data_IF_637093268868
#
_entry.id   IF_637093268868
#
_cell.length_a   1.000
_cell.length_b   1.000
_cell.length_c   1.000
_cell.angle_alpha   90.00
_cell.angle_beta   90.00
_cell.angle_gamma   90.00
#
_symmetry.space_group_name_H-M   'P 1'
#
loop_
_entity.id
_entity.type
_entity.pdbx_description
1 polymer ?
#
# COMPACT_ATOMS: atom_id res chain seq x y z
N UNK A 1 1.11 52.70 3.85
CA UNK A 1 0.53 51.83 5.01
C UNK A 1 0.85 50.11 5.22
N UNK A 2 -0.35 49.27 4.91
CA UNK A 2 0.12 47.70 5.00
C UNK A 2 1.20 47.19 3.62
N UNK A 3 1.49 48.29 2.50
CA UNK A 3 2.81 47.58 1.70
C UNK A 3 4.01 47.91 2.72
N UNK A 4 4.13 48.80 3.54
CA UNK A 4 5.17 49.08 4.68
C UNK A 4 5.30 48.30 5.61
N UNK A 5 4.07 47.79 6.23
CA UNK A 5 4.10 46.78 7.02
C UNK A 5 4.64 45.38 6.73
N UNK A 6 4.48 44.89 4.68
CA UNK A 6 4.66 43.74 4.05
C UNK A 6 6.34 43.81 4.34
N UNK A 7 7.15 45.15 3.73
CA UNK A 7 8.14 44.91 3.39
C UNK A 7 8.93 45.10 4.73
N UNK A 8 8.61 45.47 6.19
CA UNK A 8 8.79 45.27 7.13
C UNK A 8 8.97 43.94 7.66
N UNK A 9 7.95 42.92 7.34
CA UNK A 9 7.75 41.77 7.89
C UNK A 9 8.73 41.05 6.72
N UNK A 10 9.07 41.24 5.35
CA UNK A 10 10.15 40.75 4.64
C UNK A 10 11.14 41.21 5.22
N UNK A 11 11.64 42.41 6.12
CA UNK A 11 12.70 42.65 6.47
C UNK A 11 12.97 42.01 7.65
N UNK A 12 12.11 42.14 8.65
CA UNK A 12 12.14 41.03 9.78
C UNK A 12 12.08 39.47 9.31
N UNK A 13 11.81 39.31 8.42
CA UNK A 13 11.88 37.84 7.95
C UNK A 13 13.52 37.17 7.61
N UNK A 14 14.28 38.26 6.52
CA UNK A 14 15.37 38.07 5.95
C UNK A 14 16.31 38.01 7.60
N UNK A 15 16.30 39.12 8.12
CA UNK A 15 17.01 39.68 9.66
C UNK A 15 16.51 38.03 10.32
N UNK A 16 15.44 38.19 10.94
CA UNK A 16 15.04 36.38 11.68
C UNK A 16 16.42 35.67 11.76
N UNK A 17 17.03 35.30 10.10
CA UNK A 17 17.29 34.42 9.95
C UNK A 17 19.06 35.19 10.41
N UNK A 18 19.55 35.97 10.47
CA UNK A 18 20.35 36.78 10.67
C UNK A 18 21.09 37.04 12.35
N UNK A 19 19.84 37.47 12.78
CA UNK A 19 19.90 37.65 14.58
C UNK A 19 20.78 36.67 15.39
N UNK A 20 21.93 37.04 15.74
CA UNK A 20 22.60 36.06 16.75
C UNK A 20 22.36 35.83 17.57
N UNK A 21 21.16 36.00 18.36
CA UNK A 21 20.51 36.11 19.85
C UNK A 21 19.85 34.60 19.76
N UNK A 22 19.23 34.85 17.66
CA UNK A 22 18.20 33.77 17.41
C UNK A 22 18.71 31.77 17.38
N UNK A 23 20.14 32.01 17.44
CA UNK A 23 21.27 30.44 17.43
C UNK A 23 20.58 29.81 18.73
N UNK A 24 20.01 30.84 19.96
CA UNK A 24 19.22 30.09 21.11
C UNK A 24 18.09 29.25 21.28
N UNK A 25 17.35 29.68 20.19
CA UNK A 25 15.73 28.73 20.09
C UNK A 25 15.97 27.63 19.34
N UNK A 26 14.91 26.28 19.72
CA UNK A 26 14.87 25.46 18.76
C UNK A 26 14.39 25.72 17.29
N UNK A 27 14.78 24.79 16.57
CA UNK A 27 14.45 25.12 14.90
C UNK A 27 12.80 25.08 14.91
N UNK A 28 12.29 24.39 15.71
CA UNK A 28 10.71 23.89 15.63
C UNK A 28 10.32 25.35 15.43
N UNK A 29 10.24 25.85 16.63
CA UNK A 29 10.00 27.45 17.62
C UNK A 29 10.02 28.64 16.22
N UNK A 30 11.08 28.83 15.79
CA UNK A 30 11.32 29.33 14.34
C UNK A 30 10.74 29.12 13.29
N UNK A 31 10.04 27.95 12.73
CA UNK A 31 9.16 27.31 11.79
C UNK A 31 7.92 27.51 12.47
N UNK A 32 7.64 27.51 13.43
CA UNK A 32 6.09 27.96 13.87
C UNK A 32 6.09 29.30 13.84
N UNK A 33 6.66 30.46 14.47
CA UNK A 33 6.68 31.43 14.25
C UNK A 33 6.49 32.48 12.88
N UNK A 34 7.26 31.55 12.06
CA UNK A 34 7.48 32.07 10.11
C UNK A 34 6.38 31.24 10.00
N UNK A 35 5.33 30.29 10.20
CA UNK A 35 4.35 30.19 9.71
C UNK A 35 2.90 30.62 9.93
N UNK A 36 3.31 30.96 11.42
CA UNK A 36 2.10 31.92 12.02
C UNK A 36 1.60 33.12 11.44
N UNK A 37 3.04 33.78 11.08
CA UNK A 37 3.37 35.43 10.89
C UNK A 37 2.76 34.78 9.16
N UNK A 38 2.97 34.05 8.41
CA UNK A 38 2.88 33.91 6.92
C UNK A 38 1.40 33.56 6.79
N UNK A 39 0.72 32.52 7.69
CA UNK A 39 -0.18 32.02 8.08
C UNK A 39 -1.72 33.47 8.12
N UNK A 40 -1.13 34.17 8.82
CA UNK A 40 -1.79 35.50 9.39
C UNK A 40 -1.75 36.69 8.30
N UNK A 41 -0.38 36.53 7.29
CA UNK A 41 -0.93 37.61 6.10
C UNK A 41 -1.21 36.42 5.13
N UNK A 42 -1.29 35.59 4.76
CA UNK A 42 -2.25 35.05 4.06
C UNK A 42 -3.64 34.94 3.85
N UNK A 43 -4.23 34.76 5.54
CA UNK A 43 -5.84 34.89 5.65
C UNK A 43 -6.33 36.41 5.87
N UNK A 44 -5.47 37.04 6.20
CA UNK A 44 -5.46 39.09 5.56
C UNK A 44 -5.67 39.31 4.43
N UNK A 45 -4.39 38.81 3.60
CA UNK A 45 -5.22 38.92 2.66
C UNK A 45 -5.72 38.39 1.47
N UNK A 46 -6.52 37.26 1.95
CA UNK A 46 -7.77 36.71 1.11
C UNK A 46 -9.16 37.24 1.87
N UNK A 47 -9.07 37.27 2.86
CA UNK A 47 -10.36 38.40 3.43
C UNK A 47 -10.19 39.89 2.69
N UNK A 48 -9.11 40.21 2.47
CA UNK A 48 -9.11 41.86 2.01
C UNK A 48 -9.68 42.06 0.45
N UNK A 49 -8.87 40.92 -0.16
CA UNK A 49 -9.87 40.47 -1.37
C UNK A 49 -11.18 39.79 -1.96
N UNK A 50 -11.34 39.05 -0.81
CA UNK A 50 -13.29 38.95 -0.61
C UNK A 50 -13.77 40.42 -0.26
N UNK A 51 -13.58 40.97 0.47
CA UNK A 51 -13.76 42.55 0.34
C UNK A 51 -13.66 43.45 -0.88
N UNK A 52 -12.80 43.87 -1.05
CA UNK A 52 -12.76 44.19 -2.54
C UNK A 52 -13.42 43.73 -3.68
N UNK A 53 -13.80 42.16 -3.47
CA UNK A 53 -14.62 41.68 -4.92
C UNK A 53 -16.44 42.28 -4.11
N UNK A 54 -16.72 42.20 -3.11
CA UNK A 54 -18.30 42.42 -2.59
C UNK A 54 -17.60 44.23 -2.98
N UNK A 55 -17.57 45.02 -2.23
CA UNK A 55 -17.03 46.17 -2.99
C UNK A 55 -17.17 46.55 -4.61
N UNK A 56 -16.29 45.71 -5.51
CA UNK A 56 -16.62 45.63 -6.52
C UNK A 56 -18.19 45.44 -6.93
N UNK A 57 -18.83 44.42 -6.51
CA UNK A 57 -20.01 43.65 -7.17
C UNK A 57 -21.00 44.57 -6.89
N UNK A 58 -20.76 45.11 -5.29
CA UNK A 58 -21.18 46.49 -5.00
C UNK A 58 -21.61 47.70 -5.67
N UNK A 59 -20.45 47.69 -6.28
CA UNK A 59 -19.94 49.06 -6.99
C UNK A 59 -20.68 48.94 -8.50
N UNK A 60 -20.45 47.84 -8.95
CA UNK A 60 -21.14 47.51 -10.15
C UNK A 60 -22.42 47.82 -10.31
N UNK A 61 -23.06 47.07 -9.25
CA UNK A 61 -24.95 46.97 -8.92
C UNK A 61 -25.52 48.61 -8.93
N UNK A 62 -24.33 49.50 -8.28
CA UNK A 62 -24.77 50.63 -7.73
C UNK A 62 -23.52 51.99 -7.93
N UNK A 63 -23.44 52.39 -9.17
CA UNK A 63 -22.38 52.91 -9.62
C UNK A 63 -22.38 54.64 -8.34
N UNK A 64 -23.76 55.53 -8.36
CA UNK A 64 -23.55 56.31 -8.01
C UNK A 64 -23.27 57.05 -6.55
N UNK A 65 -23.13 55.77 -5.71
CA UNK A 65 -23.50 55.63 -4.34
C UNK A 65 -21.90 55.82 -3.63
N UNK A 66 -21.02 55.58 -4.48
CA UNK A 66 -19.56 55.02 -3.73
C UNK A 66 -18.46 56.13 -3.25
N UNK A 67 -18.26 57.05 -3.84
CA UNK A 67 -17.35 57.76 -3.59
C UNK A 67 -17.43 59.50 -3.27
N UNK A 68 -18.76 60.06 -3.59
CA UNK A 68 -19.01 61.58 -3.76
C UNK A 68 -17.77 61.94 -4.70
N UNK A 69 -16.57 61.78 -5.19
CA UNK A 69 -16.26 62.01 -6.60
C UNK A 69 -16.72 61.80 -7.90
N UNK A 70 -16.79 62.33 -8.87
CA UNK A 70 -17.14 61.84 -10.27
C UNK A 70 -15.42 61.28 -10.94
N UNK A 71 -15.64 59.78 -10.78
CA UNK A 71 -14.49 59.22 -11.41
C UNK A 71 -15.19 58.55 -12.88
N UNK A 72 -14.76 58.88 -13.85
CA UNK A 72 -15.13 58.14 -15.04
C UNK A 72 -15.35 56.35 -14.91
N UNK A 73 -16.11 56.30 -15.95
CA UNK A 73 -16.61 54.68 -15.73
C UNK A 73 -15.07 54.11 -16.10
N UNK A 74 -14.26 54.25 -16.59
CA UNK A 74 -12.37 53.72 -17.15
C UNK A 74 -12.03 53.90 -16.40
N UNK A 75 -11.66 55.19 -15.37
CA UNK A 75 -10.62 55.34 -14.54
C UNK A 75 -11.30 54.71 -13.14
N UNK A 76 -12.12 54.65 -12.70
CA UNK A 76 -12.96 52.96 -11.93
C UNK A 76 -12.23 51.81 -12.25
N UNK A 77 -12.32 51.38 -13.38
CA UNK A 77 -11.98 50.41 -13.90
C UNK A 77 -10.39 50.09 -13.95
N UNK A 78 -9.67 51.50 -14.27
CA UNK A 78 -8.40 51.41 -14.05
C UNK A 78 -7.98 50.84 -12.98
N UNK A 79 -7.97 51.76 -11.70
CA UNK A 79 -7.77 51.78 -10.55
C UNK A 79 -8.38 50.22 -9.90
N UNK A 80 -9.25 49.75 -10.19
CA UNK A 80 -9.57 48.36 -9.85
C UNK A 80 -8.67 47.49 -10.11
N UNK A 81 -7.97 47.07 -12.00
CA UNK A 81 -7.43 46.75 -12.34
C UNK A 81 -5.79 46.60 -11.92
N UNK A 82 -5.19 47.82 -11.65
CA UNK A 82 -3.94 48.26 -10.69
C UNK A 82 -4.24 47.35 -9.17
N UNK A 83 -5.13 47.88 -8.43
CA UNK A 83 -5.04 47.01 -7.34
C UNK A 83 -5.26 45.22 -7.42
N UNK A 84 -6.02 44.79 -8.13
CA UNK A 84 -5.95 43.81 -8.23
C UNK A 84 -4.76 43.06 -8.80
N UNK A 85 -4.07 43.62 -9.33
CA UNK A 85 -2.58 43.39 -10.29
C UNK A 85 -1.69 43.20 -8.88
N UNK A 86 -1.83 44.39 -8.23
CA UNK A 86 -1.09 44.68 -6.85
C UNK A 86 -1.14 43.65 -5.37
N UNK A 87 -2.79 43.35 -5.57
CA UNK A 87 -2.96 42.30 -4.56
C UNK A 87 -2.11 40.79 -5.24
N UNK A 88 -2.27 40.97 -6.29
CA UNK A 88 -1.93 39.11 -7.43
C UNK A 88 -0.27 39.48 -6.75
N UNK A 89 0.30 39.93 -7.29
CA UNK A 89 1.97 40.19 -6.86
C UNK A 89 2.00 39.77 -5.42
N UNK A 90 1.32 40.60 -4.10
CA UNK A 90 1.35 40.59 -3.19
C UNK A 90 0.94 38.91 -2.80
N UNK A 91 -0.31 38.42 -3.15
CA UNK A 91 0.00 37.26 -2.58
C UNK A 91 1.08 36.18 -3.51
N UNK A 92 1.52 35.97 -4.54
CA UNK A 92 2.50 35.60 -4.84
C UNK A 92 3.43 35.76 -4.01
N UNK A 93 4.52 37.14 -3.43
CA UNK A 93 5.63 37.04 -2.60
C UNK A 93 5.04 36.57 -1.51
N UNK A 94 4.21 36.66 -0.85
CA UNK A 94 3.59 35.67 0.82
C UNK A 94 3.40 34.26 0.34
N UNK A 95 2.83 33.46 -0.74
CA UNK A 95 3.00 32.25 -0.79
C UNK A 95 4.12 31.64 -1.60
N UNK A 96 5.04 32.21 -1.93
CA UNK A 96 6.33 31.89 -2.03
C UNK A 96 7.39 31.74 -0.68
N UNK A 97 7.44 33.25 -0.06
CA UNK A 97 7.85 33.26 1.53
C UNK A 97 7.48 31.60 2.20
N UNK A 98 6.17 31.52 1.75
CA UNK A 98 5.55 30.01 2.87
C UNK A 98 6.48 28.76 2.49
N UNK A 99 6.61 28.99 1.03
CA UNK A 99 6.85 27.79 0.42
C UNK A 99 8.55 27.69 0.35
N UNK A 100 8.93 28.88 0.54
CA UNK A 100 10.56 28.85 0.73
C UNK A 100 10.47 28.88 2.47
N UNK A 101 9.97 28.99 3.76
CA UNK A 101 10.63 29.22 4.93
C UNK A 101 9.41 27.97 5.87
N UNK A 102 8.89 28.28 5.48
CA UNK A 102 7.52 26.18 6.33
C UNK A 102 8.13 25.39 5.39
N UNK A 103 8.50 24.28 6.31
CA UNK A 103 8.89 22.72 6.21
C UNK A 103 8.30 21.67 7.24
N UNK A 104 6.93 22.13 8.18
CA UNK A 104 6.66 21.18 9.13
C UNK A 104 4.98 20.81 8.04
N UNK A 105 5.14 19.90 7.97
CA UNK A 105 4.02 18.70 6.61
C UNK A 105 2.60 19.43 7.20
N UNK A 106 2.50 18.92 8.87
CA UNK A 106 0.99 19.80 9.34
C UNK A 106 0.75 20.75 9.31
N UNK A 107 1.02 22.19 9.34
CA UNK A 107 1.05 23.59 8.58
C UNK A 107 0.54 23.91 7.53
N UNK A 108 1.58 23.19 6.44
CA UNK A 108 1.39 23.38 5.34
C UNK A 108 -0.17 22.26 5.07
N UNK A 109 -0.55 21.37 4.93
CA UNK A 109 -1.51 20.53 4.95
C UNK A 109 -2.52 21.07 5.72
N UNK A 110 -2.70 22.06 7.30
CA UNK A 110 -3.54 23.02 7.10
C UNK A 110 -3.72 24.28 6.11
N UNK A 111 -3.29 24.96 6.10
CA UNK A 111 -3.45 25.66 5.17
C UNK A 111 -3.43 25.72 3.60
N UNK A 112 -3.40 24.85 3.36
CA UNK A 112 -3.25 23.83 2.03
C UNK A 112 -5.29 23.55 1.72
N UNK A 113 -5.73 23.06 3.15
CA UNK A 113 -7.51 22.67 3.31
C UNK A 113 -8.22 24.37 3.09
N UNK A 114 -7.23 24.96 3.87
CA UNK A 114 -7.50 26.49 4.14
C UNK A 114 -8.04 27.28 2.76
N UNK A 115 -6.81 27.10 1.98
CA UNK A 115 -6.55 27.62 0.60
C UNK A 115 -7.62 26.82 -0.35
N UNK A 116 -8.03 26.12 -0.02
CA UNK A 116 -8.62 24.53 -0.91
C UNK A 116 -10.55 25.67 -0.48
N UNK A 117 -10.71 25.71 0.65
CA UNK A 117 -11.89 26.09 0.84
C UNK A 117 -12.45 27.42 0.48
N UNK A 118 -11.37 28.46 0.34
CA UNK A 118 -11.68 29.38 -0.21
C UNK A 118 -11.44 29.56 -1.78
N UNK A 119 -11.17 28.65 -2.34
CA UNK A 119 -10.91 28.44 -3.88
C UNK A 119 -10.34 28.70 -4.34
N UNK A 120 -8.76 29.01 -4.12
CA UNK A 120 -7.64 29.79 -4.34
C UNK A 120 -6.90 27.86 -4.49
N UNK A 121 -7.43 27.68 -5.38
CA UNK A 121 -6.86 26.20 -6.14
C UNK A 121 -5.89 26.01 -6.67
N UNK A 122 -4.78 26.85 -7.59
CA UNK A 122 -3.55 27.34 -7.54
C UNK A 122 -2.23 27.33 -6.59
N UNK A 123 -3.03 28.13 -5.30
CA UNK A 123 -2.08 28.04 -4.14
C UNK A 123 -2.08 26.60 -3.54
N UNK A 124 -3.39 26.55 -3.36
CA UNK A 124 -3.93 24.62 -2.89
C UNK A 124 -2.85 24.05 -3.35
N UNK A 125 -3.04 23.62 -4.36
CA UNK A 125 -2.00 22.59 -5.34
C UNK A 125 -0.26 23.11 -4.96
N UNK A 126 -0.05 24.33 -5.16
CA UNK A 126 1.78 24.65 -4.58
C UNK A 126 1.78 24.51 -3.41
N UNK A 127 0.74 24.84 -2.07
CA UNK A 127 0.93 23.90 -0.82
C UNK A 127 1.10 22.64 -0.47
N UNK A 128 0.03 22.09 -1.18
CA UNK A 128 -0.23 20.92 -0.85
C UNK A 128 1.10 19.66 -1.60
N UNK A 129 1.73 20.10 -2.79
CA UNK A 129 3.02 19.25 -3.45
C UNK A 129 3.81 19.78 -2.27
N UNK A 130 4.28 21.20 -1.91
CA UNK A 130 5.37 20.86 -0.97
C UNK A 130 5.25 20.16 0.49
N UNK A 131 3.71 20.34 0.71
CA UNK A 131 3.65 19.38 2.13
C UNK A 131 3.72 17.83 1.90
N UNK A 132 3.25 17.42 0.75
CA UNK A 132 3.42 15.99 0.36
C UNK A 132 4.56 15.70 -0.30
N UNK A 133 5.80 16.57 -0.24
CA UNK A 133 7.25 15.91 -0.47
C UNK A 133 7.84 16.17 0.31
N UNK A 134 7.30 16.78 1.36
CA UNK A 134 8.05 16.13 2.33
C UNK A 134 7.05 15.22 3.64
N UNK A 135 6.05 14.72 3.11
CA UNK A 135 5.90 13.16 3.95
C UNK A 135 6.06 12.39 3.32
N UNK A 136 5.93 12.37 1.96
CA UNK A 136 6.90 11.33 1.11
C UNK A 136 8.43 10.46 1.30
N UNK A 137 9.37 12.02 1.73
CA UNK A 137 10.64 11.72 2.27
C UNK A 137 10.16 10.85 3.15
N UNK A 138 9.62 11.37 4.06
CA UNK A 138 9.45 10.96 5.47
C UNK A 138 8.65 9.63 5.60
N UNK A 139 7.74 9.27 4.69
CA UNK A 139 6.62 7.98 4.18
C UNK A 139 8.39 6.71 3.76
N UNK A 140 9.61 7.38 2.92
CA UNK A 140 10.19 6.70 1.98
C UNK A 140 11.19 6.01 3.70
N UNK A 141 11.34 7.03 3.93
CA UNK A 141 12.28 6.89 5.53
C UNK A 141 11.66 5.82 6.03
N UNK A 142 10.60 5.91 6.54
CA UNK A 142 9.70 4.70 7.27
C UNK A 142 9.80 3.24 6.79
N UNK A 143 9.44 3.22 5.52
CA UNK A 143 9.71 1.91 4.99
C UNK A 143 11.03 1.30 4.82
N UNK A 144 11.66 2.29 4.64
CA UNK A 144 13.35 1.70 4.72
C UNK A 144 13.71 1.26 6.04
N UNK A 145 13.08 1.90 7.05
CA UNK A 145 13.33 1.42 8.48
C UNK A 145 12.15 0.41 8.91
N UNK A 146 10.81 0.42 8.21
CA UNK A 146 10.74 -1.10 8.53
C UNK A 146 10.82 -2.42 8.12
N UNK A 147 11.77 -2.27 6.72
CA UNK A 147 12.25 -3.38 5.84
C UNK A 147 13.39 -3.81 6.47
N UNK A 148 14.68 -3.10 7.09
CA UNK A 148 15.89 -3.35 7.82
C UNK A 148 15.27 -3.97 9.04
N UNK A 149 13.90 -3.41 9.99
CA UNK A 149 13.68 -3.94 11.12
C UNK A 149 13.32 -5.64 10.98
N UNK A 150 12.62 -5.83 9.60
CA UNK A 150 12.29 -7.27 9.05
C UNK A 150 13.35 -7.98 9.02
N UNK A 151 14.48 -7.30 8.03
CA UNK A 151 15.77 -8.20 7.53
C UNK A 151 16.63 -8.78 9.38
N UNK A 152 16.34 -7.74 10.28
CA UNK A 152 16.76 -7.79 11.57
C UNK A 152 16.12 -9.20 12.19
N UNK A 153 14.89 -9.10 12.00
CA UNK A 153 14.00 -10.08 12.60
C UNK A 153 14.50 -11.31 12.03
N UNK A 154 14.35 -11.44 10.54
CA UNK A 154 14.54 -12.56 9.82
C UNK A 154 16.25 -13.51 10.01
N UNK A 155 17.25 -12.39 9.95
CA UNK A 155 18.49 -12.69 10.54
C UNK A 155 18.56 -13.31 11.68
N UNK A 156 18.15 -12.59 12.82
CA UNK A 156 17.91 -13.09 14.47
C UNK A 156 17.78 -14.38 14.60
N UNK A 157 16.64 -14.98 13.81
CA UNK A 157 15.96 -16.08 13.65
C UNK A 157 16.77 -17.33 13.16
N UNK A 158 18.07 -17.00 12.46
CA UNK A 158 18.85 -18.37 11.67
C UNK A 158 19.78 -18.80 12.91
N UNK A 159 19.96 -20.15 13.22
CA UNK A 159 20.86 -20.66 14.06
C UNK A 159 22.00 -20.35 14.28
N UNK A 160 22.40 -19.23 15.20
CA UNK A 160 23.98 -18.80 15.32
C UNK A 160 24.85 -20.06 15.51
N UNK A 161 25.67 -20.40 14.30
CA UNK A 161 26.38 -21.29 14.13
C UNK A 161 27.91 -20.36 15.48
N UNK A 162 28.38 -21.71 16.32
CA UNK A 162 29.46 -21.54 17.09
C UNK A 162 30.51 -20.22 16.73
N UNK A 163 30.24 -19.08 16.89
CA UNK A 163 31.11 -17.71 16.69
C UNK A 163 29.98 -16.80 17.20
N UNK A 164 30.70 -16.61 18.43
CA UNK A 164 29.60 -15.17 19.62
C UNK A 164 30.02 -13.94 19.12
N UNK A 165 29.83 -13.63 18.00
CA UNK A 165 29.93 -12.09 17.33
C UNK A 165 28.92 -11.95 16.67
N UNK A 166 27.96 -10.41 16.55
CA UNK A 166 27.19 -10.13 15.64
C UNK A 166 27.99 -9.86 14.27
N UNK A 167 27.31 -10.44 13.58
CA UNK A 167 28.09 -10.74 12.12
C UNK A 167 27.68 -8.88 11.42
N UNK A 168 28.70 -8.46 11.05
CA UNK A 168 28.94 -7.50 10.50
C UNK A 168 28.07 -6.52 9.80
N UNK A 169 27.26 -7.89 8.65
CA UNK A 169 26.39 -7.23 8.34
C UNK A 169 24.55 -6.66 9.26
N UNK A 170 24.69 -7.16 10.51
CA UNK A 170 23.92 -7.02 11.44
C UNK A 170 24.24 -5.82 12.44
N UNK A 171 25.34 -5.72 12.17
CA UNK A 171 26.06 -3.89 13.20
C UNK A 171 25.93 -2.95 12.04
N UNK A 172 25.87 -3.13 10.82
CA UNK A 172 25.77 -2.41 9.97
C UNK A 172 23.87 -1.80 10.06
N UNK A 173 22.99 -3.02 9.48
CA UNK A 173 21.90 -2.80 9.93
C UNK A 173 21.58 -1.96 11.09
N UNK A 174 21.97 -2.39 12.03
CA UNK A 174 21.63 -1.73 13.12
C UNK A 174 21.96 -0.42 13.70
N UNK A 175 23.13 -0.11 12.75
CA UNK A 175 23.92 1.39 13.00
C UNK A 175 22.60 2.34 12.11
N UNK A 176 22.46 1.34 11.06
CA UNK A 176 21.24 2.17 10.30
C UNK A 176 20.08 2.31 10.68
N UNK A 177 19.32 1.54 11.37
CA UNK A 177 18.10 1.70 12.32
C UNK A 177 18.00 2.93 13.50
N UNK A 178 19.62 2.97 14.02
CA UNK A 178 20.20 3.78 15.05
C UNK A 178 20.07 5.37 14.04
N UNK A 179 20.48 5.49 12.86
CA UNK A 179 20.32 6.67 12.42
C UNK A 179 19.05 7.23 12.05
N UNK A 180 17.86 6.70 12.04
CA UNK A 180 15.84 6.86 11.96
C UNK A 180 15.94 6.93 13.27
N UNK A 181 16.47 7.18 14.66
CA UNK A 181 15.83 7.13 15.92
C UNK A 181 15.16 7.96 16.70
N UNK A 182 15.71 9.37 15.58
CA UNK A 182 14.77 10.53 16.04
C UNK A 182 14.12 11.35 15.14
N UNK A 183 13.83 10.85 13.79
CA UNK A 183 13.46 11.31 12.50
C UNK A 183 11.62 10.23 12.28
N UNK A 184 11.09 9.64 12.59
CA UNK A 184 10.21 8.46 12.65
C UNK A 184 9.35 8.82 13.81
N UNK A 185 8.72 9.71 13.89
CA UNK A 185 7.59 9.89 15.06
C UNK A 185 6.38 9.23 14.68
N UNK A 186 5.95 9.39 13.10
CA UNK A 186 4.77 9.04 12.87
C UNK A 186 4.57 7.83 12.12
N UNK A 187 3.21 6.98 12.55
CA UNK A 187 3.20 5.59 11.82
C UNK A 187 3.26 5.80 10.53
N UNK A 188 3.30 4.79 9.59
CA UNK A 188 3.51 4.80 8.09
C UNK A 188 2.01 4.51 7.88
N UNK A 189 1.06 3.94 8.66
CA UNK A 189 -1.02 4.63 8.43
C UNK A 189 -0.96 6.04 7.72
N UNK A 190 -0.81 7.15 9.15
CA UNK A 190 -0.66 8.56 9.14
C UNK A 190 -0.05 9.15 8.51
N UNK A 191 0.84 8.63 7.87
CA UNK A 191 1.83 9.38 6.88
C UNK A 191 1.20 8.97 5.54
N UNK A 192 0.38 8.13 5.08
CA UNK A 192 0.07 7.06 4.14
C UNK A 192 -1.61 8.43 3.97
N UNK A 193 -2.16 8.24 5.06
CA UNK A 193 -3.34 8.82 5.40
C UNK A 193 -3.54 10.38 4.99
N UNK A 194 -2.35 11.03 6.02
CA UNK A 194 -2.18 12.44 5.42
C UNK A 194 -1.50 12.90 3.77
N UNK A 195 -0.74 12.04 3.24
CA UNK A 195 -0.08 12.32 1.77
C UNK A 195 -1.78 12.32 1.01
N UNK A 196 -2.05 11.35 1.12
CA UNK A 196 -3.59 10.97 0.33
C UNK A 196 -4.47 11.96 0.17
N UNK A 197 -4.79 12.50 1.81
CA UNK A 197 -5.67 13.38 1.75
C UNK A 197 -5.28 14.66 1.15
N UNK A 198 -4.10 14.79 0.77
CA UNK A 198 -3.26 16.39 0.13
C UNK A 198 -3.80 15.63 -1.42
N UNK A 199 -3.71 14.67 -1.61
CA UNK A 199 -3.83 14.24 -2.84
C UNK A 199 -5.06 14.40 -3.92
N UNK A 200 -6.03 14.41 -2.53
CA UNK A 200 -7.28 14.61 -2.84
C UNK A 200 -7.73 15.87 -3.46
N UNK A 201 -6.94 16.61 -2.20
CA UNK A 201 -7.07 18.14 -2.47
C UNK A 201 -6.86 18.65 -4.10
N UNK A 202 -5.23 18.06 -4.16
CA UNK A 202 -5.01 18.42 -5.19
C UNK A 202 -5.42 18.17 -6.54
N UNK A 203 -6.22 17.07 -6.50
CA UNK A 203 -6.84 16.08 -7.77
C UNK A 203 -8.28 17.14 -7.60
N UNK A 204 -8.93 17.79 -6.99
CA UNK A 204 -9.97 18.41 -6.58
C UNK A 204 -9.56 20.00 -7.48
N UNK A 205 -8.76 20.90 -6.89
CA UNK A 205 -8.15 21.44 -7.55
C UNK A 205 -7.54 21.74 -9.07
N UNK A 206 -6.92 20.50 -9.54
CA UNK A 206 -6.12 20.48 -10.71
C UNK A 206 -7.48 20.39 -11.42
N UNK A 207 -8.76 19.65 -11.41
CA UNK A 207 -10.08 19.36 -11.94
C UNK A 207 -10.97 20.89 -12.48
N UNK A 208 -10.54 21.38 -11.05
CA UNK A 208 -11.46 23.03 -11.42
C UNK A 208 -10.39 23.97 -11.90
N UNK A 209 -8.98 23.68 -12.39
CA UNK A 209 -7.75 24.62 -12.96
C UNK A 209 -7.41 23.73 -14.10
N UNK A 210 -8.32 22.76 -14.90
CA UNK A 210 -7.93 22.06 -15.64
C UNK A 210 -6.32 21.46 -15.91
N UNK A 211 -5.82 21.46 -14.88
CA UNK A 211 -4.48 20.93 -14.78
C UNK A 211 -4.15 19.31 -15.03
N UNK A 212 -4.47 18.85 -16.30
CA UNK A 212 -4.45 17.42 -16.50
C UNK A 212 -3.48 16.69 -15.87
N UNK A 213 -2.02 17.49 -16.26
CA UNK A 213 -0.68 16.56 -15.63
C UNK A 213 -0.65 16.43 -14.43
N UNK A 214 -1.19 17.30 -13.21
CA UNK A 214 -1.36 16.97 -11.90
C UNK A 214 -2.17 16.06 -11.65
N UNK A 215 -3.82 16.33 -12.13
CA UNK A 215 -4.37 15.07 -12.03
C UNK A 215 -3.83 13.69 -12.54
N UNK A 216 -2.91 13.58 -13.22
CA UNK A 216 -2.79 12.13 -13.82
C UNK A 216 -1.82 11.61 -12.63
N UNK A 217 -0.52 12.44 -11.88
CA UNK A 217 0.19 12.72 -11.26
C UNK A 217 -0.06 12.00 -9.84
N UNK A 218 -0.99 12.63 -9.72
CA UNK A 218 -1.85 12.13 -7.98
C UNK A 218 -2.44 11.14 -8.00
N UNK A 219 -3.68 11.06 -9.52
CA UNK A 219 -4.15 9.23 -9.63
C UNK A 219 -3.00 8.58 -9.57
N UNK A 220 -1.51 8.49 -10.12
CA UNK A 220 -0.75 7.56 -10.26
C UNK A 220 -0.23 7.78 -8.49
N UNK A 221 -0.28 7.97 -8.01
CA UNK A 221 0.28 8.61 -6.30
C UNK A 221 -0.35 7.51 -5.36
N UNK A 222 -2.08 8.34 -5.66
CA UNK A 222 -3.11 6.93 -4.90
C UNK A 222 -3.24 6.03 -5.49
N UNK A 223 -2.59 5.51 -6.45
CA UNK A 223 -2.41 3.95 -6.70
C UNK A 223 -1.47 3.59 -6.22
N UNK A 224 0.04 4.06 -5.77
CA UNK A 224 0.91 3.70 -5.46
C UNK A 224 0.65 3.79 -4.36
N UNK A 225 -0.36 4.54 -3.20
CA UNK A 225 -0.49 4.25 -1.78
C UNK A 225 -1.55 3.08 -1.48
N UNK A 226 -2.23 2.91 -2.52
CA UNK A 226 -3.47 2.49 -2.20
C UNK A 226 -3.27 0.58 -2.70
N UNK A 227 -2.30 0.68 -3.80
CA UNK A 227 -2.39 -0.41 -5.04
C UNK A 227 -3.73 -1.69 -4.87
N UNK A 228 -4.75 -0.82 -5.13
CA UNK A 228 -6.12 -1.70 -5.82
C UNK A 228 -6.25 -1.69 -6.64
N UNK A 229 -7.24 -2.70 -7.03
CA UNK A 229 -7.85 -2.77 -8.72
C UNK A 229 -8.62 -1.61 -9.22
N UNK A 230 -9.46 -0.82 -8.39
CA UNK A 230 -10.16 0.16 -8.39
C UNK A 230 -9.26 1.27 -8.49
N UNK A 231 -8.40 1.89 -8.15
CA UNK A 231 -7.51 2.98 -8.22
C UNK A 231 -6.54 2.39 -9.64
N UNK A 232 -6.60 0.98 -10.01
CA UNK A 232 -5.31 0.83 -11.19
C UNK A 232 -6.45 1.30 -12.22
N UNK A 233 -7.32 0.66 -12.22
CA UNK A 233 -8.76 1.06 -13.35
C UNK A 233 -8.35 2.51 -13.38
N UNK A 234 -9.32 3.07 -12.65
CA UNK A 234 -9.10 4.62 -12.07
C UNK A 234 -7.91 5.63 -13.23
N UNK A 235 -6.42 4.99 -12.96
CA UNK A 235 -5.88 5.68 -13.66
C UNK A 235 -5.40 5.45 -14.91
N UNK A 236 -6.05 4.05 -15.39
CA UNK A 236 -5.92 3.45 -16.48
C UNK A 236 -7.30 4.43 -18.08
N UNK A 237 -8.46 4.73 -16.79
CA UNK A 237 -9.34 5.50 -17.70
C UNK A 237 -9.04 7.13 -18.05
N UNK A 238 -8.16 7.38 -16.91
CA UNK A 238 -7.81 9.14 -16.70
C UNK A 238 -6.88 9.09 -18.18
N UNK A 239 -5.94 8.31 -18.11
CA UNK A 239 -4.19 8.42 -18.92
C UNK A 239 -4.71 7.95 -20.68
N UNK A 240 -5.74 7.34 -20.52
CA UNK A 240 -6.47 6.85 -21.81
C UNK A 240 -5.59 5.39 -22.61
N UNK A 241 -5.89 4.88 -23.43
CA UNK A 241 -5.29 3.61 -23.64
C UNK A 241 -4.08 3.75 -24.62
N UNK A 242 -3.65 4.77 -25.21
CA UNK A 242 -2.60 4.95 -25.55
C UNK A 242 -1.14 5.20 -25.07
N UNK A 243 -1.76 5.87 -24.20
CA UNK A 243 -0.33 6.36 -23.09
C UNK A 243 -0.23 4.84 -21.86
N UNK A 244 -1.39 4.47 -21.78
CA UNK A 244 -1.61 3.48 -20.98
C UNK A 244 -0.99 2.33 -21.35
N UNK A 245 -0.99 1.88 -22.66
CA UNK A 245 -0.58 0.69 -22.47
C UNK A 245 1.23 1.08 -23.49
N UNK A 246 1.65 1.80 -23.36
CA UNK A 246 3.24 2.25 -23.67
C UNK A 246 4.04 2.83 -22.38
N UNK A 247 3.27 3.25 -21.57
CA UNK A 247 4.25 3.82 -20.56
C UNK A 247 3.70 3.62 -18.99
N UNK A 248 2.67 3.79 -18.61
CA UNK A 248 2.24 3.43 -17.17
C UNK A 248 2.00 2.68 -16.72
N UNK A 249 0.86 1.43 -17.48
CA UNK A 249 0.25 0.45 -17.20
C UNK A 249 2.24 -0.72 -16.56
N UNK A 250 2.63 -0.76 -17.48
CA UNK A 250 4.01 -1.76 -16.87
C UNK A 250 4.82 -1.16 -15.43
N UNK A 251 5.11 -0.02 -15.81
CA UNK A 251 5.82 0.67 -14.63
C UNK A 251 4.68 0.53 -13.08
N UNK A 252 3.47 0.93 -13.42
CA UNK A 252 2.79 0.80 -11.98
C UNK A 252 2.64 -1.07 -11.57
N UNK A 253 2.57 -1.86 -12.76
CA UNK A 253 2.73 -3.23 -12.14
C UNK A 253 4.23 -3.92 -11.77
N UNK A 254 5.34 -3.25 -12.59
CA UNK A 254 6.63 -3.13 -11.53
C UNK A 254 6.84 -2.69 -10.63
N UNK A 255 5.98 -2.04 -10.13
CA UNK A 255 6.03 -1.33 -8.68
C UNK A 255 5.53 -2.26 -7.79
N UNK A 256 3.98 -2.40 -8.11
CA UNK A 256 3.70 -3.85 -7.16
C UNK A 256 4.20 -4.62 -7.16
N UNK A 257 4.79 -5.37 -8.32
CA UNK A 257 5.73 -6.84 -7.78
C UNK A 257 6.74 -6.44 -6.91
N UNK A 258 7.52 -5.72 -7.30
CA UNK A 258 8.43 -4.82 -6.12
C UNK A 258 8.25 -4.68 -5.27
N UNK A 259 6.78 -4.36 -4.42
CA UNK A 259 6.45 -4.02 -3.57
C UNK A 259 6.34 -5.59 -2.43
N UNK A 260 6.96 -5.30 -1.16
CA UNK A 260 6.70 -6.28 -0.01
C UNK A 260 5.29 -6.19 0.61
N UNK A 261 4.59 -6.72 0.41
CA UNK A 261 3.19 -7.15 1.01
C UNK A 261 3.33 -7.35 2.30
N UNK A 262 4.27 -7.78 3.40
CA UNK A 262 4.88 -8.06 5.00
C UNK A 262 5.01 -7.11 5.42
N UNK A 263 5.28 -6.15 4.93
CA UNK A 263 5.41 -5.23 5.53
C UNK A 263 4.54 -4.10 6.81
N UNK A 264 4.72 -4.00 8.04
CA UNK A 264 3.95 -2.94 8.81
C UNK A 264 3.10 -1.55 8.07
N UNK A 265 1.73 -2.05 8.41
CA UNK A 265 0.81 -1.17 7.34
C UNK A 265 0.78 -1.39 5.96
N UNK A 266 1.71 -2.38 5.25
CA UNK A 266 1.51 -2.26 3.80
C UNK A 266 0.33 -2.38 3.34
N UNK A 267 0.25 -1.31 2.03
CA UNK A 267 -1.03 -0.79 1.60
C UNK A 267 -2.07 -2.13 0.72
N UNK A 268 -1.04 -3.35 0.54
CA UNK A 268 -1.73 -4.55 -0.75
C UNK A 268 -1.35 -5.71 0.46
N UNK A 269 -2.47 -6.98 0.65
CA UNK A 269 -2.28 -8.16 0.67
C UNK A 269 -1.56 -8.83 0.17
N UNK A 270 -0.91 -10.12 0.22
CA UNK A 270 -0.46 -10.58 -0.69
C UNK A 270 -1.16 -11.44 -1.97
N UNK A 271 -2.85 -11.90 -1.25
CA UNK A 271 -3.78 -11.93 -2.33
C UNK A 271 -4.15 -10.71 -3.59
N UNK A 272 -4.34 -9.87 -3.06
CA UNK A 272 -4.35 -8.74 -3.81
C UNK A 272 -3.78 -8.54 -4.75
N UNK A 273 -2.55 -8.57 -4.27
CA UNK A 273 -0.95 -8.10 -5.22
C UNK A 273 -1.03 -9.36 -6.29
N UNK A 274 -1.45 -10.54 -5.77
CA UNK A 274 -1.00 -11.83 -7.06
C UNK A 274 -2.90 -11.60 -7.87
N UNK A 275 -3.67 -11.40 -7.38
CA UNK A 275 -5.19 -10.93 -8.35
C UNK A 275 -4.67 -10.17 -9.24
N UNK A 276 -4.08 -8.89 -8.76
CA UNK A 276 -3.85 -7.61 -9.49
C UNK A 276 -3.14 -8.14 -10.84
N UNK A 277 -1.68 -8.59 -10.31
CA UNK A 277 -0.52 -9.09 -11.52
C UNK A 277 -1.33 -9.99 -12.61
N UNK A 278 -2.22 -10.66 -12.02
CA UNK A 278 -2.49 -12.20 -13.07
C UNK A 278 -3.97 -11.82 -13.71
N UNK A 279 -4.91 -11.01 -12.82
CA UNK A 279 -5.63 -10.15 -14.00
C UNK A 279 -4.77 -9.10 -14.80
N UNK A 280 -3.58 -8.63 -14.53
CA UNK A 280 -2.66 -8.15 -15.80
C UNK A 280 -1.70 -8.75 -16.35
N UNK A 281 -1.94 -10.24 -16.86
CA UNK A 281 -1.22 -11.16 -17.06
C UNK A 281 0.15 -11.00 -17.06
N UNK A 282 0.67 -10.54 -15.83
CA UNK A 282 1.69 -10.73 -15.03
C UNK A 282 1.74 -12.51 -14.32
N UNK A 283 1.22 -13.34 -14.61
CA UNK A 283 1.54 -14.41 -14.10
C UNK A 283 2.89 -15.16 -13.96
N UNK A 284 3.88 -15.17 -14.29
CA UNK A 284 4.80 -14.85 -14.48
C UNK A 284 5.67 -14.80 -13.19
N UNK A 285 5.65 -13.07 -12.91
CA UNK A 285 5.97 -12.22 -12.46
C UNK A 285 5.33 -12.91 -10.17
N UNK A 286 3.83 -13.39 -11.01
CA UNK A 286 2.92 -13.34 -9.85
C UNK A 286 3.49 -15.05 -9.16
N UNK A 287 4.15 -15.72 -10.00
CA UNK A 287 4.38 -17.02 -9.50
C UNK A 287 5.99 -17.11 -8.72
N UNK A 288 6.56 -15.70 -8.43
CA UNK A 288 7.70 -16.08 -7.80
C UNK A 288 7.05 -15.05 -6.52
N UNK A 289 5.92 -14.49 -6.19
CA UNK A 289 5.08 -14.23 -4.60
C UNK A 289 4.62 -15.49 -4.60
N UNK A 290 4.75 -16.21 -4.93
CA UNK A 290 4.03 -18.10 -4.21
C UNK A 290 4.11 -18.06 -2.57
N UNK A 291 2.87 -18.43 -1.82
CA UNK A 291 2.98 -18.24 -0.30
C UNK A 291 4.31 -19.45 -0.09
N UNK A 292 5.23 -19.34 1.22
CA UNK A 292 5.41 -20.10 1.66
C UNK A 292 4.90 -21.01 2.86
N UNK A 293 4.68 -22.48 3.39
CA UNK A 293 3.72 -22.95 3.64
C UNK A 293 4.35 -22.85 5.64
N UNK A 294 3.67 -21.92 6.13
CA UNK A 294 4.02 -21.28 7.29
C UNK A 294 2.45 -21.75 8.23
N UNK A 295 2.76 -21.36 8.92
CA UNK A 295 1.66 -21.66 10.51
C UNK A 295 0.44 -20.28 10.51
N UNK A 296 1.02 -19.68 10.35
CA UNK A 296 0.37 -17.94 10.57
C UNK A 296 -0.64 -17.92 9.56
N UNK A 297 -0.70 -18.16 8.11
CA UNK A 297 -1.83 -17.59 7.81
C UNK A 297 -2.43 -18.95 6.48
N UNK A 298 -2.98 -20.02 6.62
CA UNK A 298 -2.96 -21.16 5.43
C UNK A 298 -4.08 -20.07 4.47
N UNK A 299 -5.10 -19.86 5.50
CA UNK A 299 -6.58 -19.63 4.32
C UNK A 299 -6.05 -18.74 2.93
N UNK A 300 -5.67 -17.36 3.24
CA UNK A 300 -4.80 -16.86 2.34
C UNK A 300 -4.15 -17.30 1.45
N UNK A 301 -2.91 -18.26 1.89
CA UNK A 301 -1.82 -19.10 1.30
C UNK A 301 -2.61 -19.79 0.42
N UNK A 302 -3.58 -20.75 0.83
CA UNK A 302 -4.68 -21.49 -0.32
C UNK A 302 -5.19 -20.58 -1.10
N UNK A 303 -5.95 -19.26 -0.66
CA UNK A 303 -6.73 -18.23 -2.08
C UNK A 303 -5.07 -17.92 -3.14
N UNK A 304 -4.31 -17.69 -2.39
CA UNK A 304 -3.28 -17.38 -3.54
C UNK A 304 -2.27 -18.46 -4.18
N UNK A 305 -2.78 -19.32 -3.96
CA UNK A 305 -2.67 -20.87 -4.54
C UNK A 305 -3.56 -21.29 -5.77
N UNK A 306 -4.48 -21.00 -5.22
CA UNK A 306 -5.72 -21.13 -6.90
C UNK A 306 -5.33 -20.06 -7.55
N UNK A 307 -5.72 -18.55 -7.34
CA UNK A 307 -5.44 -17.98 -8.06
C UNK A 307 -3.86 -18.22 -9.37
N UNK A 308 -3.09 -18.37 -8.72
CA UNK A 308 -1.90 -18.88 -9.42
C UNK A 308 -2.27 -20.36 -9.91
N UNK A 309 -3.17 -21.00 -9.51
CA UNK A 309 -3.24 -22.03 -10.88
C UNK A 309 -3.81 -21.94 -11.98
N UNK A 310 -5.43 -21.13 -11.68
CA UNK A 310 -5.93 -20.76 -12.94
C UNK A 310 -5.13 -20.05 -14.02
N UNK A 311 -4.11 -18.94 -13.39
CA UNK A 311 -3.76 -17.99 -14.13
C UNK A 311 -2.48 -19.04 -14.94
N UNK A 312 -1.86 -19.64 -14.30
CA UNK A 312 -0.46 -20.92 -14.77
C UNK A 312 -1.07 -22.04 -15.98
N UNK A 313 -2.34 -22.69 -15.41
CA UNK A 313 -3.37 -23.38 -16.24
C UNK A 313 -3.75 -22.60 -17.72
N UNK A 314 -4.17 -21.24 -17.19
CA UNK A 314 -4.94 -20.68 -18.49
C UNK A 314 -3.93 -20.11 -19.46
N UNK A 315 -2.21 -20.01 -19.21
CA UNK A 315 -1.53 -19.26 -20.14
C UNK A 315 -0.30 -20.16 -20.26
N UNK A 316 0.00 -20.80 -19.40
CA UNK A 316 1.24 -22.12 -19.81
C UNK A 316 0.99 -23.46 -18.81
N UNK A 317 0.54 -24.51 -19.19
CA UNK A 317 -0.40 -25.69 -18.74
C UNK A 317 1.33 -26.02 -18.03
N UNK A 318 2.38 -26.45 -18.78
CA UNK A 318 3.30 -27.46 -18.81
C UNK A 318 4.28 -26.60 -17.33
N UNK A 319 3.98 -25.34 -16.89
CA UNK A 319 4.14 -24.53 -15.75
C UNK A 319 3.40 -25.56 -14.66
N UNK A 320 3.03 -25.69 -14.36
CA UNK A 320 2.02 -26.59 -13.19
C UNK A 320 2.86 -27.24 -12.14
N UNK A 321 3.62 -28.01 -12.93
CA UNK A 321 4.18 -28.94 -12.29
C UNK A 321 4.75 -27.87 -11.00
N UNK A 322 5.34 -27.32 -11.31
CA UNK A 322 6.07 -26.52 -10.04
C UNK A 322 5.14 -25.53 -8.90
N UNK A 323 4.13 -25.46 -9.62
CA UNK A 323 3.13 -25.28 -8.19
C UNK A 323 2.29 -26.47 -7.72
N UNK A 324 2.51 -27.47 -8.19
CA UNK A 324 1.85 -29.08 -7.48
C UNK A 324 2.98 -29.21 -6.74
N UNK A 325 4.52 -28.97 -6.59
CA UNK A 325 5.31 -29.24 -5.31
C UNK A 325 5.16 -28.01 -3.98
N UNK A 326 4.65 -26.91 -4.27
CA UNK A 326 4.18 -25.81 -3.34
C UNK A 326 3.15 -26.51 -2.93
N UNK A 327 2.08 -27.05 -3.63
CA UNK A 327 0.60 -27.55 -3.27
C UNK A 327 0.74 -28.65 -2.12
N UNK A 328 1.64 -29.67 -2.89
CA UNK A 328 2.30 -30.96 -1.45
C UNK A 328 2.40 -30.48 -0.64
N UNK A 329 3.89 -29.60 -0.92
CA UNK A 329 3.93 -29.10 0.96
C UNK A 329 3.00 -28.27 1.80
N UNK A 330 2.56 -28.03 1.31
CA UNK A 330 1.12 -27.02 2.04
C UNK A 330 0.36 -28.19 2.22
N UNK A 331 -0.25 -29.11 1.88
CA UNK A 331 -1.35 -30.19 2.40
C UNK A 331 -0.58 -31.18 3.01
N UNK A 332 0.85 -31.36 2.86
CA UNK A 332 1.46 -32.27 4.10
C UNK A 332 1.41 -31.47 5.48
N UNK A 333 1.79 -30.36 5.23
CA UNK A 333 1.24 -29.50 6.93
C UNK A 333 0.08 -29.82 7.16
N UNK A 334 -1.02 -29.38 6.41
CA UNK A 334 -2.11 -29.50 6.67
C UNK A 334 -2.61 -30.90 7.21
N UNK A 335 -2.13 -32.15 6.58
CA UNK A 335 -2.15 -33.32 6.99
C UNK A 335 -1.78 -33.52 8.33
N UNK A 336 -0.54 -33.11 9.09
CA UNK A 336 0.47 -32.90 10.03
C UNK A 336 -0.57 -32.49 11.58
N UNK A 337 -1.65 -30.88 11.18
CA UNK A 337 -2.04 -30.32 11.99
C UNK A 337 -3.56 -31.60 11.85
N UNK A 338 -3.77 -32.66 10.76
CA UNK A 338 -5.01 -33.00 10.92
C UNK A 338 -6.49 -32.06 10.07
N UNK A 339 -5.78 -31.50 9.48
CA UNK A 339 -7.10 -30.70 8.54
C UNK A 339 -7.36 -31.00 6.79
N UNK A 340 -7.85 -31.74 6.86
CA UNK A 340 -8.30 -32.82 5.76
C UNK A 340 -8.77 -31.84 4.79
N UNK A 341 -9.84 -31.06 4.92
CA UNK A 341 -10.76 -30.50 3.76
C UNK A 341 -9.82 -28.82 3.14
N UNK A 342 -9.08 -28.31 4.22
CA UNK A 342 -8.80 -27.33 3.68
C UNK A 342 -8.05 -27.07 2.04
N UNK A 343 -7.64 -27.85 1.67
CA UNK A 343 -7.13 -28.20 0.18
C UNK A 343 -7.99 -28.76 -0.55
N UNK A 344 -9.10 -29.09 -0.47
CA UNK A 344 -9.98 -29.26 -1.04
C UNK A 344 -10.12 -29.17 -2.32
N UNK A 345 -10.33 -28.14 -2.67
CA UNK A 345 -10.58 -27.59 -4.06
C UNK A 345 -9.42 -27.62 -4.64
N UNK A 346 -7.84 -27.22 -4.11
CA UNK A 346 -6.90 -27.31 -4.98
C UNK A 346 -6.61 -28.98 -5.42
N UNK A 347 -6.47 -29.70 -4.60
CA UNK A 347 -6.79 -31.14 -4.98
C UNK A 347 -7.68 -31.58 -5.95
N UNK A 348 -8.47 -31.21 -5.51
CA UNK A 348 -9.74 -31.34 -7.17
C UNK A 348 -9.00 -30.84 -8.38
N UNK A 349 -8.74 -29.45 -8.40
CA UNK A 349 -7.81 -29.65 -9.33
C UNK A 349 -6.78 -30.15 -9.59
N UNK A 350 -5.89 -30.14 -8.89
CA UNK A 350 -4.54 -31.05 -9.04
C UNK A 350 -5.05 -32.74 -9.51
N UNK A 351 -6.19 -33.38 -9.27
CA UNK A 351 -6.87 -34.53 -9.43
C UNK A 351 -7.08 -34.99 -10.87
N UNK A 352 -7.32 -33.72 -11.78
CA UNK A 352 -7.64 -34.36 -13.19
C UNK A 352 -6.54 -33.81 -14.16
N UNK A 353 -5.43 -33.34 -13.62
CA UNK A 353 -4.08 -32.99 -14.10
C UNK A 353 -2.99 -34.07 -14.25
N UNK A 354 -3.20 -33.99 -12.37
CA UNK A 354 -1.87 -35.14 -12.16
C UNK A 354 -2.30 -35.96 -10.93
N UNK A 355 -3.38 -36.90 -11.59
CA UNK A 355 -3.54 -38.29 -10.61
C UNK A 355 -2.85 -39.02 -10.26
N UNK A 356 -1.41 -39.12 -10.54
CA UNK A 356 -0.30 -39.98 -9.95
C UNK A 356 0.16 -39.23 -8.55
N UNK A 357 0.35 -37.80 -8.83
CA UNK A 357 1.30 -37.13 -7.70
C UNK A 357 -0.26 -37.02 -6.38
N UNK A 358 -1.48 -37.26 -6.69
CA UNK A 358 -2.55 -37.56 -4.93
C UNK A 358 -2.35 -38.35 -4.73
N UNK A 359 -2.56 -39.79 -5.56
CA UNK A 359 -2.05 -41.18 -4.55
C UNK A 359 -0.71 -41.00 -3.92
N UNK A 360 0.70 -40.29 -4.46
CA UNK A 360 2.03 -40.78 -3.31
C UNK A 360 2.02 -39.00 -2.53
N UNK A 361 0.94 -37.81 -2.50
CA UNK A 361 0.50 -37.30 -1.94
C UNK A 361 -0.20 -38.04 -0.59
N UNK A 362 -1.00 -38.46 -0.72
CA UNK A 362 -2.20 -38.89 0.09
C UNK A 362 -1.69 -40.51 0.77
N UNK A 363 -0.50 -41.09 0.08
CA UNK A 363 0.15 -42.61 0.50
C UNK A 363 1.01 -41.53 2.06
N UNK A 364 1.93 -40.53 1.31
CA UNK A 364 2.41 -39.86 2.13
C UNK A 364 2.15 -38.96 3.40
N UNK A 365 0.92 -38.68 3.33
CA UNK A 365 -0.33 -38.39 4.53
C UNK A 365 -0.39 -39.10 5.32
N UNK A 366 -0.78 -40.21 4.94
CA UNK A 366 -1.36 -41.73 5.49
C UNK A 366 -0.21 -42.48 7.04
N UNK A 367 0.83 -41.88 6.11
CA UNK A 367 2.16 -42.27 6.52
C UNK A 367 2.15 -41.32 7.97
N UNK A 368 2.10 -40.18 7.76
CA UNK A 368 2.47 -39.03 8.80
C UNK A 368 1.24 -39.13 9.56
N UNK A 369 -0.11 -39.29 9.29
CA UNK A 369 -1.32 -39.47 10.56
C UNK A 369 -0.89 -40.51 11.36
N UNK A 370 -0.62 -41.59 11.04
CA UNK A 370 0.27 -42.80 11.40
C UNK A 370 1.15 -43.01 12.54
N UNK A 371 2.20 -41.99 12.05
CA UNK A 371 3.32 -42.22 12.97
C UNK A 371 2.99 -41.53 14.39
N UNK A 372 2.01 -41.05 15.09
CA UNK A 372 2.34 -40.38 16.42
C UNK A 372 0.49 -40.70 16.82
N UNK A 373 -0.33 -41.85 16.49
CA UNK A 373 -1.86 -41.89 16.27
C UNK A 373 -2.35 -42.38 17.20
N UNK A 374 -2.63 -41.52 18.39
CA UNK A 374 -3.51 -42.38 19.56
C UNK A 374 -4.67 -43.00 18.91
N UNK A 375 -5.31 -43.94 19.67
CA UNK A 375 -6.87 -44.34 19.69
C UNK A 375 -8.30 -43.50 19.25
N UNK A 376 -7.77 -42.67 19.79
CA UNK A 376 -8.40 -41.32 19.66
C UNK A 376 -8.47 -40.52 18.39
N UNK A 377 -7.76 -40.58 17.78
CA UNK A 377 -7.70 -40.26 15.94
C UNK A 377 -7.67 -41.28 15.23
N UNK A 378 -8.21 -42.29 15.22
CA UNK A 378 -8.51 -43.41 14.42
C UNK A 378 -9.69 -43.31 13.75
N UNK A 379 -10.57 -42.24 14.49
CA UNK A 379 -12.01 -42.25 13.62
C UNK A 379 -11.23 -41.12 12.30
N UNK A 380 -10.80 -40.11 12.69
CA UNK A 380 -10.15 -39.03 11.71
C UNK A 380 -9.33 -39.50 10.40
N UNK A 381 -8.54 -40.87 11.38
CA UNK A 381 -7.96 -41.46 9.87
C UNK A 381 -8.52 -42.22 9.12
N UNK A 382 -9.60 -42.65 9.72
CA UNK A 382 -10.53 -43.81 8.95
C UNK A 382 -11.08 -42.42 7.93
N UNK A 383 -11.56 -41.22 8.31
CA UNK A 383 -12.60 -40.10 7.51
C UNK A 383 -11.53 -39.87 5.98
N UNK A 384 -9.96 -39.70 6.65
CA UNK A 384 -8.94 -39.60 5.61
C UNK A 384 -8.73 -40.42 4.39
N UNK A 385 -8.84 -42.03 5.03
CA UNK A 385 -8.76 -42.99 4.06
C UNK A 385 -9.91 -42.78 3.01
N UNK A 386 -11.62 -42.44 3.42
CA UNK A 386 -12.37 -42.71 2.78
C UNK A 386 -12.19 -41.22 1.59
N UNK A 387 -11.65 -40.06 2.54
CA UNK A 387 -11.57 -39.06 0.84
C UNK A 387 -10.25 -39.28 0.14
N UNK A 388 -9.63 -40.04 0.83
CA UNK A 388 -8.49 -40.86 -0.28
C UNK A 388 -8.96 -41.48 -1.06
N UNK A 389 -9.63 -42.80 -0.68
CA UNK A 389 -10.71 -43.90 -1.90
C UNK A 389 -11.53 -43.28 -2.60
N UNK A 390 -12.60 -42.34 -2.40
CA UNK A 390 -13.44 -41.11 -2.90
C UNK A 390 -11.98 -40.86 -4.32
N UNK A 391 -11.32 -40.38 -3.83
CA UNK A 391 -10.67 -39.41 -4.72
C UNK A 391 -9.79 -40.39 -5.83
N UNK A 392 -9.56 -41.34 -5.17
CA UNK A 392 -8.94 -42.33 -6.74
C UNK A 392 -9.52 -43.20 -7.26
N UNK A 393 -10.64 -43.76 -7.00
CA UNK A 393 -12.15 -44.19 -7.31
C UNK A 393 -12.59 -42.83 -8.63
N UNK A 394 -12.20 -41.55 -8.69
CA UNK A 394 -12.82 -40.71 -9.24
C UNK A 394 -11.96 -40.69 -10.95
N UNK A 395 -10.31 -41.13 -10.27
CA UNK A 395 -9.45 -41.13 -11.35
C UNK A 395 -9.47 -42.38 -11.94
N UNK A 396 -9.85 -43.51 -11.75
CA UNK A 396 -9.83 -45.02 -12.06
C UNK A 396 -8.32 -45.63 -11.61
N UNK A 397 -7.84 -45.40 -10.58
CA UNK A 397 -6.96 -45.54 -9.67
C UNK A 397 -7.13 -46.74 -8.65
N UNK A 398 -7.96 -47.35 -9.04
CA UNK A 398 -8.96 -48.80 -8.02
C UNK A 398 -8.18 -49.57 -7.60
N UNK A 399 -6.43 -50.18 -8.50
CA UNK A 399 -5.92 -51.08 -8.21
C UNK A 399 -4.91 -50.04 -7.49
N UNK A 400 -4.64 -49.78 -7.06
CA UNK A 400 -3.91 -48.49 -6.35
C UNK A 400 -3.77 -48.34 -4.96
N UNK A 401 -5.54 -48.45 -4.94
CA UNK A 401 -6.23 -48.12 -3.81
C UNK A 401 -5.98 -49.72 -2.70
N UNK A 402 -6.47 -50.11 -3.70
CA UNK A 402 -6.67 -52.03 -3.23
C UNK A 402 -5.65 -52.14 -2.64
N UNK A 403 -3.93 -52.22 -3.39
CA UNK A 403 -2.67 -52.32 -3.19
C UNK A 403 -2.39 -52.31 -1.99
N UNK A 404 -2.60 -50.30 -2.01
CA UNK A 404 -2.61 -49.34 -0.97
C UNK A 404 -3.45 -49.73 0.58
N UNK A 405 -4.27 -50.26 0.62
CA UNK A 405 -4.97 -50.13 1.55
C UNK A 405 -4.88 -51.96 2.30
N UNK A 406 -4.72 -52.70 1.42
CA UNK A 406 -4.09 -54.00 1.85
C UNK A 406 -2.36 -53.76 2.60
N UNK A 407 -1.74 -53.41 1.76
CA UNK A 407 -0.38 -52.60 2.84
C UNK A 407 -0.54 -52.02 3.87
N UNK A 408 -1.88 -51.35 4.51
CA UNK A 408 -2.09 -50.10 5.31
C UNK A 408 -2.55 -51.21 6.31
N UNK A 409 -3.23 -52.20 6.26
CA UNK A 409 -3.96 -53.57 6.78
C UNK A 409 -3.05 -54.43 7.52
N UNK A 410 -2.04 -54.87 6.67
CA UNK A 410 -0.66 -55.49 7.24
C UNK A 410 0.25 -54.90 8.05
N UNK A 411 0.17 -53.43 7.86
CA UNK A 411 1.30 -52.70 8.26
C UNK A 411 0.71 -52.41 9.79
N UNK A 412 -0.26 -52.25 10.14
CA UNK A 412 -0.94 -51.59 11.51
C UNK A 412 -2.34 -52.98 12.03
N UNK A 413 -1.82 -54.16 11.63
CA UNK A 413 -2.58 -55.50 12.19
C UNK A 413 -2.60 -55.33 13.44
N UNK A 414 -1.38 -54.90 14.26
CA UNK A 414 -1.72 -54.71 15.94
C UNK A 414 -2.85 -53.85 16.60
N UNK A 415 -3.04 -52.88 15.75
CA UNK A 415 -4.38 -51.59 16.07
C UNK A 415 -5.61 -52.37 15.96
N UNK A 416 -5.69 -53.43 16.58
CA UNK A 416 -7.12 -53.83 16.24
C UNK A 416 -8.48 -52.94 16.43
N UNK A 417 -8.38 -51.83 17.37
CA UNK A 417 -9.54 -50.96 17.31
C UNK A 417 -9.62 -50.03 15.75
N UNK A 418 -8.48 -49.64 15.21
CA UNK A 418 -8.24 -49.27 13.86
C UNK A 418 -8.67 -50.21 12.75
N UNK A 419 -8.33 -51.66 12.89
CA UNK A 419 -8.87 -52.57 11.70
C UNK A 419 -10.33 -53.02 11.75
N UNK A 420 -10.55 -52.83 13.26
CA UNK A 420 -12.15 -53.11 12.60
C UNK A 420 -12.61 -51.88 12.51
N UNK A 421 -12.67 -50.42 12.54
CA UNK A 421 -12.96 -49.42 12.01
C UNK A 421 -12.62 -49.23 10.33
N UNK A 422 -11.65 -49.62 9.90
CA UNK A 422 -11.81 -50.05 8.85
C UNK A 422 -12.43 -50.98 7.72
N UNK A 423 -12.96 -52.26 8.60
CA UNK A 423 -13.84 -52.94 8.22
C UNK A 423 -15.41 -52.62 8.28
N UNK A 424 -16.20 -51.59 9.37
CA UNK A 424 -16.94 -51.20 9.24
C UNK A 424 -16.95 -50.07 8.24
N UNK A 425 -16.18 -49.56 7.76
CA UNK A 425 -16.29 -47.75 6.60
C UNK A 425 -16.25 -48.68 5.37
N UNK A 426 -15.58 -49.96 5.26
CA UNK A 426 -15.94 -51.10 4.12
C UNK A 426 -15.17 -50.41 2.86
N UNK A 427 -13.39 -50.22 3.47
CA UNK A 427 -12.68 -49.33 2.87
C UNK A 427 -11.50 -50.50 2.30
N UNK A 428 -12.30 -51.79 2.05
CA UNK A 428 -11.40 -52.66 1.40
C UNK A 428 -13.03 -53.02 0.20
N UNK A 429 -12.31 -54.05 -0.56
CA UNK A 429 -13.37 -54.98 -1.06
C UNK A 429 -14.55 -55.66 -0.51
#
# INVERSE_FOLDING_TARGET
AKLEELRTLRSCFAEMFTFPSCHRMPLQHYQSLAFDLCHELVLHLLHFKQLKETELDGMVRNPRLVRGRSMNEDEIKQEFTDNALLQEKLNLQVFKLVLEFVNNPTQLSQLARELHQEKEMDNAIDVSGKAQDILKLRYADRLRYEALMKQLIDRSRLPQGAGGGVSEEIQEILTEIDSFRHQLSDPIESLRNSILSLADIMIEAARAENREEILEAQSILVFKMQMSVDKFEEVHTLVGDEKWESEIRDDLLSYVHAYDPTLPGSPITLVAKIELLVREKWWKEALEHRPVPTAADASSSIEVLKLLWFAVESNSPDSLGDLVETIKAFTIKEFQKFNLNSMDALLDLMQEGFPREIFDLYSKGSEIMMTNSSSKKYKMYVDFLVVMKNRLLAVGLVDEWNDFIAKVRKRENRKKNLINMLDVHQLGV
#
